data_IF_230877379821
#
_entry.id   IF_230877379821
#
_cell.length_a   1.000
_cell.length_b   1.000
_cell.length_c   1.000
_cell.angle_alpha   90.00
_cell.angle_beta   90.00
_cell.angle_gamma   90.00
#
_symmetry.space_group_name_H-M   'P 1'
#
loop_
_entity.id
_entity.type
_entity.pdbx_description
1 polymer ?
#
# COMPACT_ATOMS: atom_id res chain seq x y z
N UNK A 1 -13.51 10.31 31.47
CA UNK A 1 -14.11 11.09 31.86
C UNK A 1 -15.63 11.05 30.89
N UNK A 2 -16.46 11.18 31.14
CA UNK A 2 -18.23 10.83 30.47
C UNK A 2 -18.36 12.27 30.15
N UNK A 3 -18.58 12.31 29.11
CA UNK A 3 -19.54 13.70 28.53
C UNK A 3 -20.86 13.70 29.33
N UNK A 4 -21.40 14.74 29.30
CA UNK A 4 -22.96 15.08 29.85
C UNK A 4 -23.91 14.91 28.66
N UNK A 5 -25.06 15.02 28.38
CA UNK A 5 -25.83 14.69 27.81
C UNK A 5 -25.43 15.89 26.92
N UNK A 6 -25.93 17.37 27.52
CA UNK A 6 -25.85 18.65 26.71
C UNK A 6 -24.44 18.40 25.68
N UNK A 7 -23.52 18.19 26.67
CA UNK A 7 -22.03 18.42 25.66
C UNK A 7 -22.37 16.78 24.69
N UNK A 8 -22.85 15.87 24.97
CA UNK A 8 -23.28 15.00 23.88
C UNK A 8 -24.01 15.84 22.40
N UNK A 9 -25.28 16.12 22.59
CA UNK A 9 -25.76 17.21 22.33
C UNK A 9 -25.00 17.94 21.12
N UNK A 10 -24.44 19.09 21.68
CA UNK A 10 -23.28 19.53 21.33
C UNK A 10 -22.47 19.22 20.45
N UNK A 11 -21.56 18.27 20.92
CA UNK A 11 -20.66 17.45 19.75
C UNK A 11 -21.28 16.94 18.65
N UNK A 12 -22.40 16.29 18.95
CA UNK A 12 -23.06 15.57 17.63
C UNK A 12 -23.48 16.63 16.42
N UNK A 13 -24.11 17.67 16.89
CA UNK A 13 -24.69 19.00 16.02
C UNK A 13 -23.00 19.53 15.40
N UNK A 14 -22.22 19.69 16.28
CA UNK A 14 -20.84 20.27 15.83
C UNK A 14 -20.24 19.62 14.60
N UNK A 15 -20.28 18.45 14.84
CA UNK A 15 -19.50 17.33 13.81
C UNK A 15 -20.74 17.50 12.48
N UNK A 16 -21.85 17.21 12.88
CA UNK A 16 -22.44 17.30 11.66
C UNK A 16 -22.57 18.27 10.88
N UNK A 17 -22.81 19.59 11.22
CA UNK A 17 -22.23 20.98 10.83
C UNK A 17 -21.07 20.76 9.94
N UNK A 18 -20.04 20.02 10.71
CA UNK A 18 -18.63 19.91 10.25
C UNK A 18 -18.45 19.22 8.91
N UNK A 19 -19.90 17.70 8.87
CA UNK A 19 -19.80 16.96 7.68
C UNK A 19 -20.38 17.92 6.33
N UNK A 20 -21.64 18.77 6.80
CA UNK A 20 -22.00 19.17 5.72
C UNK A 20 -21.31 20.66 5.16
N UNK A 21 -20.15 20.74 6.22
CA UNK A 21 -19.70 21.88 5.69
C UNK A 21 -18.80 20.78 4.74
N UNK A 22 -17.82 20.09 5.09
CA UNK A 22 -17.14 19.24 3.94
C UNK A 22 -17.82 18.92 2.90
N UNK A 23 -19.01 19.07 2.14
CA UNK A 23 -19.59 18.06 1.61
C UNK A 23 -20.17 19.43 0.73
N UNK A 24 -20.59 20.55 0.96
CA UNK A 24 -20.82 21.44 0.62
C UNK A 24 -19.68 22.16 -0.78
N UNK A 25 -18.47 21.82 0.32
CA UNK A 25 -17.01 22.26 -0.27
C UNK A 25 -16.60 21.49 -0.97
N UNK A 26 -16.88 19.93 -1.18
CA UNK A 26 -16.55 19.02 -2.19
C UNK A 26 -17.37 19.91 -3.36
N UNK A 27 -18.74 19.97 -3.46
CA UNK A 27 -19.09 20.15 -4.41
C UNK A 27 -19.29 21.32 -5.08
N UNK A 28 -18.54 22.45 -4.66
CA UNK A 28 -18.01 23.42 -4.70
C UNK A 28 -16.54 23.88 -5.91
N UNK A 29 -15.84 22.56 -4.92
CA UNK A 29 -14.90 22.22 -6.28
C UNK A 29 -14.89 21.11 -7.16
N UNK A 30 -15.73 20.50 -7.19
CA UNK A 30 -16.60 20.21 -8.34
C UNK A 30 -16.86 20.75 -9.84
N UNK A 31 -17.75 22.10 -9.06
CA UNK A 31 -18.26 23.08 -10.36
C UNK A 31 -16.98 24.04 -10.80
N UNK A 32 -16.11 24.52 -10.16
CA UNK A 32 -14.66 25.27 -10.82
C UNK A 32 -14.44 24.89 -11.88
N UNK A 33 -14.40 24.12 -12.52
CA UNK A 33 -14.29 23.91 -13.79
C UNK A 33 -14.53 24.78 -14.90
N UNK A 34 -16.13 24.50 -14.61
CA UNK A 34 -17.37 25.06 -15.44
C UNK A 34 -17.58 26.42 -15.37
N UNK A 35 -17.30 26.66 -13.99
CA UNK A 35 -16.99 28.70 -13.18
C UNK A 35 -15.90 29.16 -14.29
N UNK A 36 -14.94 28.19 -14.31
CA UNK A 36 -13.55 29.06 -14.98
C UNK A 36 -13.97 29.27 -16.27
N UNK A 37 -14.29 28.01 -17.15
CA UNK A 37 -14.44 28.04 -18.28
C UNK A 37 -16.02 29.07 -19.00
N UNK A 38 -16.73 29.13 -18.30
CA UNK A 38 -17.78 30.32 -18.65
C UNK A 38 -17.59 31.58 -18.03
N UNK A 39 -16.02 31.79 -17.37
CA UNK A 39 -15.57 33.05 -16.72
C UNK A 39 -16.60 34.10 -15.76
N UNK A 40 -17.32 32.96 -15.27
CA UNK A 40 -18.63 33.27 -14.11
C UNK A 40 -17.95 34.21 -12.81
N UNK A 41 -17.12 34.11 -12.61
CA UNK A 41 -16.45 34.96 -11.68
C UNK A 41 -15.65 36.45 -11.80
N UNK A 42 -15.27 36.38 -13.64
CA UNK A 42 -15.11 37.83 -14.13
C UNK A 42 -16.63 38.77 -14.16
N UNK A 43 -17.91 37.54 -14.54
CA UNK A 43 -19.18 38.30 -15.02
C UNK A 43 -20.19 38.56 -13.14
N UNK A 44 -19.17 38.45 -12.43
CA UNK A 44 -19.54 38.92 -11.31
C UNK A 44 -19.08 39.78 -10.48
N UNK A 45 -18.02 40.11 -11.17
CA UNK A 45 -16.98 41.49 -10.64
C UNK A 45 -15.82 41.25 -9.52
N UNK A 46 -15.20 39.59 -9.73
CA UNK A 46 -14.16 39.16 -8.98
C UNK A 46 -13.10 39.40 -10.00
N UNK A 47 -11.68 39.61 -9.52
CA UNK A 47 -10.62 39.57 -10.40
C UNK A 47 -9.67 38.63 -10.96
N UNK A 48 -10.26 37.23 -9.76
CA UNK A 48 -9.95 36.05 -10.60
C UNK A 48 -10.98 34.92 -10.30
N UNK A 49 -10.75 34.05 -10.02
CA UNK A 49 -11.25 32.53 -10.14
C UNK A 49 -10.44 32.25 -8.76
N UNK A 50 -9.37 32.58 -7.91
CA UNK A 50 -8.85 32.63 -6.72
C UNK A 50 -9.95 33.32 -5.73
N UNK A 51 -9.90 34.64 -5.85
CA UNK A 51 -10.83 35.44 -5.64
C UNK A 51 -12.26 35.16 -5.65
N UNK A 52 -12.61 34.56 -6.40
CA UNK A 52 -14.29 34.41 -6.22
C UNK A 52 -14.32 33.03 -5.60
N UNK A 53 -13.62 32.01 -5.77
CA UNK A 53 -13.72 30.46 -4.56
C UNK A 53 -13.31 30.86 -3.03
N UNK A 54 -12.28 31.39 -2.83
CA UNK A 54 -11.89 32.32 -1.50
C UNK A 54 -13.53 33.30 -1.02
N UNK A 55 -13.55 33.88 -1.63
CA UNK A 55 -14.76 34.82 -1.11
C UNK A 55 -16.05 34.16 -0.89
N UNK A 56 -16.78 33.24 -2.01
CA UNK A 56 -17.67 32.50 -1.95
C UNK A 56 -17.86 31.03 -1.33
N UNK A 57 -16.62 30.52 -1.13
CA UNK A 57 -16.73 29.11 -0.78
C UNK A 57 -15.62 29.13 0.05
N UNK A 58 -14.85 30.07 0.50
CA UNK A 58 -13.67 29.70 1.60
C UNK A 58 -12.38 29.01 1.34
N UNK A 59 -12.24 28.59 -0.26
CA UNK A 59 -11.21 28.14 -0.62
C UNK A 59 -9.67 28.66 -0.90
N UNK A 60 -8.71 27.92 -0.46
CA UNK A 60 -7.79 28.08 -0.75
C UNK A 60 -7.23 28.51 -1.92
N UNK A 61 -6.33 29.00 -2.16
CA UNK A 61 -5.39 29.40 -3.32
C UNK A 61 -5.05 27.72 -4.25
N UNK A 62 -4.52 26.89 -2.88
CA UNK A 62 -3.71 26.07 -3.34
C UNK A 62 -5.43 25.18 -3.67
N UNK A 63 -6.24 24.62 -2.67
CA UNK A 63 -7.61 24.04 -3.43
C UNK A 63 -8.10 24.10 -4.38
N UNK A 64 -8.30 25.74 -4.96
CA UNK A 64 -8.62 25.89 -6.12
C UNK A 64 -7.94 25.23 -7.48
N UNK A 65 -6.61 25.26 -6.91
CA UNK A 65 -5.76 24.87 -7.98
C UNK A 65 -5.62 23.45 -8.26
N UNK A 66 -5.54 22.75 -7.25
CA UNK A 66 -5.55 21.21 -6.99
C UNK A 66 -6.75 20.50 -7.49
N UNK A 67 -8.01 21.26 -7.12
CA UNK A 67 -9.38 21.09 -7.78
C UNK A 67 -9.29 21.06 -9.37
N UNK A 68 -8.53 22.09 -9.86
CA UNK A 68 -9.01 22.64 -11.10
C UNK A 68 -8.13 21.52 -12.16
N UNK A 69 -6.78 21.27 -11.61
CA UNK A 69 -5.71 20.27 -11.92
C UNK A 69 -6.16 18.84 -11.97
N UNK A 70 -7.24 18.54 -10.62
CA UNK A 70 -7.15 17.02 -10.89
C UNK A 70 -8.83 16.67 -12.03
N UNK A 71 -9.43 18.00 -11.65
CA UNK A 71 -10.47 18.11 -12.64
C UNK A 71 -10.36 17.57 -14.30
N UNK A 72 -9.38 18.61 -14.36
CA UNK A 72 -8.68 18.16 -15.44
C UNK A 72 -8.80 17.33 -16.40
N UNK A 73 -8.08 16.29 -15.70
CA UNK A 73 -7.39 15.20 -16.08
C UNK A 73 -8.71 13.69 -16.03
N UNK A 74 -9.86 14.27 -14.89
CA UNK A 74 -10.81 13.24 -14.82
C UNK A 74 -11.94 13.76 -16.01
N UNK A 75 -12.33 14.76 -16.46
CA UNK A 75 -13.51 15.41 -17.46
C UNK A 75 -14.14 14.81 -18.15
N UNK A 76 -13.43 13.71 -18.83
CA UNK A 76 -13.92 13.03 -20.22
C UNK A 76 -13.83 11.62 -19.47
N UNK A 77 -13.91 11.01 -18.36
CA UNK A 77 -14.25 10.26 -17.43
C UNK A 77 -14.73 9.92 -16.46
N UNK A 78 -16.11 9.48 -17.16
CA UNK A 78 -17.37 9.02 -15.91
C UNK A 78 -17.45 8.97 -14.94
N UNK A 79 -16.44 7.38 -14.93
CA UNK A 79 -16.52 6.44 -13.59
C UNK A 79 -15.87 6.96 -12.46
N UNK A 80 -14.36 8.03 -12.71
CA UNK A 80 -13.89 8.38 -11.88
C UNK A 80 -14.23 9.58 -11.74
N UNK A 81 -15.61 10.56 -12.41
CA UNK A 81 -15.77 11.51 -12.05
C UNK A 81 -16.81 11.12 -10.54
N UNK A 82 -17.59 10.19 -11.45
CA UNK A 82 -18.47 9.84 -10.17
C UNK A 82 -18.06 9.33 -8.64
N UNK A 83 -16.61 8.65 -8.24
CA UNK A 83 -15.89 8.49 -7.85
C UNK A 83 -16.25 9.89 -6.55
N UNK A 84 -15.41 11.27 -8.24
CA UNK A 84 -14.59 12.51 -7.07
C UNK A 84 -16.28 12.82 -6.68
N UNK A 85 -17.44 12.90 -7.24
CA UNK A 85 -18.75 13.69 -6.76
C UNK A 85 -19.31 12.71 -4.90
N UNK A 86 -18.99 11.13 -5.23
CA UNK A 86 -19.39 10.69 -3.47
C UNK A 86 -17.92 10.76 -2.43
N UNK A 87 -17.20 10.68 -2.74
CA UNK A 87 -15.76 10.87 -1.80
C UNK A 87 -15.34 12.27 -1.96
N UNK A 88 -15.39 12.69 -3.12
CA UNK A 88 -14.70 14.14 -3.03
C UNK A 88 -12.99 13.82 -3.56
N UNK A 89 -12.44 14.81 -4.33
CA UNK A 89 -11.57 14.88 -5.12
C UNK A 89 -9.92 14.55 -4.74
N UNK A 90 -9.84 14.77 -3.67
CA UNK A 90 -8.69 13.97 -2.39
C UNK A 90 -8.57 12.71 -3.00
N UNK A 91 -9.97 11.63 -3.11
CA UNK A 91 -9.86 10.42 -2.62
C UNK A 91 -9.03 9.46 -4.33
N UNK A 92 -9.43 10.67 -5.17
CA UNK A 92 -8.99 10.17 -6.57
C UNK A 92 -7.94 11.12 -7.08
N UNK A 93 -7.01 12.10 -6.60
CA UNK A 93 -5.89 12.65 -6.47
C UNK A 93 -4.69 12.06 -7.04
N UNK A 94 -4.39 10.39 -6.27
CA UNK A 94 -3.07 9.50 -6.61
C UNK A 94 -3.49 9.66 -8.41
N UNK A 95 -4.92 8.68 -8.50
CA UNK A 95 -4.79 7.90 -9.86
C UNK A 95 -5.25 8.57 -10.78
N UNK A 96 -5.28 10.24 -10.69
CA UNK A 96 -6.34 11.32 -11.54
C UNK A 96 -5.26 11.45 -13.18
N UNK A 97 -3.63 11.39 -12.61
CA UNK A 97 -2.72 11.20 -13.71
C UNK A 97 -2.69 10.18 -14.53
N UNK A 98 -3.02 9.02 -13.89
CA UNK A 98 -2.39 7.89 -15.01
C UNK A 98 -4.39 7.37 -15.23
N UNK A 99 -4.80 7.95 -15.24
CA UNK A 99 -6.21 8.14 -15.96
C UNK A 99 -6.42 8.10 -17.31
N UNK A 100 -7.06 6.48 -17.81
CA UNK A 100 -7.47 6.76 -19.53
C UNK A 100 -8.53 6.38 -19.84
N UNK A 101 -9.17 6.39 -20.93
CA UNK A 101 -10.86 6.56 -20.94
C UNK A 101 -10.99 4.86 -20.95
N UNK A 102 -9.75 3.78 -20.68
CA UNK A 102 -9.96 2.30 -21.14
C UNK A 102 -9.70 2.12 -19.42
N UNK A 103 -9.02 2.41 -18.88
CA UNK A 103 -8.74 1.90 -17.18
C UNK A 103 -9.66 2.86 -16.43
N UNK A 104 -10.18 3.50 -16.57
CA UNK A 104 -11.40 4.50 -15.75
C UNK A 104 -12.16 3.66 -14.74
N UNK A 105 -12.66 2.51 -15.34
CA UNK A 105 -13.87 1.68 -13.94
C UNK A 105 -12.68 1.01 -13.20
N UNK A 106 -11.60 -0.04 -13.50
CA UNK A 106 -10.56 -0.29 -12.66
C UNK A 106 -10.60 0.81 -11.33
N UNK A 107 -9.60 1.94 -12.39
CA UNK A 107 -9.09 3.48 -11.20
C UNK A 107 -10.59 3.79 -10.27
N UNK A 108 -11.71 3.84 -10.85
CA UNK A 108 -12.90 3.94 -10.01
C UNK A 108 -13.33 2.96 -8.83
N UNK A 109 -13.35 1.84 -9.34
CA UNK A 109 -13.57 0.80 -8.38
C UNK A 109 -12.78 0.47 -7.27
N UNK A 110 -11.19 0.74 -7.63
CA UNK A 110 -10.16 1.05 -6.62
C UNK A 110 -10.16 1.95 -6.40
N UNK A 111 -10.63 3.30 -6.49
CA UNK A 111 -10.75 4.18 -5.55
C UNK A 111 -12.20 4.09 -4.87
N UNK A 112 -12.66 3.11 -5.20
CA UNK A 112 -14.11 3.16 -4.04
C UNK A 112 -13.92 1.76 -3.02
N UNK A 113 -12.77 0.74 -2.99
CA UNK A 113 -12.53 -0.09 -2.40
C UNK A 113 -11.34 0.76 -1.03
N UNK A 114 -9.96 1.28 -2.21
CA UNK A 114 -8.89 1.78 -1.01
C UNK A 114 -8.93 2.99 -0.49
N UNK A 115 -8.27 3.14 0.55
CA UNK A 115 -7.66 4.59 0.72
C UNK A 115 -6.76 5.39 0.03
N UNK A 116 -6.70 6.47 0.15
CA UNK A 116 -5.85 7.54 -0.71
C UNK A 116 -4.24 7.18 -0.64
N UNK A 117 -3.79 6.72 0.57
CA UNK A 117 -2.51 6.38 1.26
C UNK A 117 -2.16 5.08 0.69
N UNK A 118 -3.15 4.12 0.00
CA UNK A 118 -2.60 3.30 -0.64
C UNK A 118 -3.20 2.84 -2.21
N UNK A 119 -3.85 3.83 -2.56
CA UNK A 119 -3.56 4.42 -3.78
C UNK A 119 -3.05 4.96 -4.32
N UNK A 120 -2.12 5.87 -3.70
CA UNK A 120 -0.52 6.20 -4.04
C UNK A 120 0.36 5.47 -3.99
N UNK A 121 0.35 4.66 -3.38
CA UNK A 121 1.45 3.50 -3.12
C UNK A 121 1.31 2.83 -4.41
N UNK A 122 -0.14 2.07 -4.64
CA UNK A 122 -0.56 1.22 -5.72
C UNK A 122 0.03 2.25 -7.19
N UNK A 123 -0.24 3.28 -7.35
CA UNK A 123 0.02 3.86 -8.01
C UNK A 123 1.25 4.21 -8.61
N UNK A 124 2.35 4.28 -7.75
CA UNK A 124 3.86 4.64 -7.83
C UNK A 124 4.32 3.30 -8.37
N UNK A 125 4.08 2.01 -7.72
CA UNK A 125 4.45 0.42 -7.50
C UNK A 125 3.85 -0.17 -9.10
N UNK A 126 3.31 0.63 -9.67
CA UNK A 126 2.99 0.20 -10.82
C UNK A 126 3.76 0.54 -11.78
N UNK A 127 3.91 2.53 -11.73
CA UNK A 127 5.29 3.08 -12.66
C UNK A 127 6.09 2.67 -12.28
N UNK A 128 6.78 1.60 -11.50
CA UNK A 128 8.07 0.73 -11.39
C UNK A 128 8.41 -0.34 -12.01
N UNK A 129 7.16 -1.61 -12.30
CA UNK A 129 6.96 -2.76 -12.84
C UNK A 129 7.16 -2.45 -14.36
N UNK A 130 7.02 -1.31 -14.52
CA UNK A 130 7.31 -0.56 -16.15
C UNK A 130 8.84 -0.98 -16.59
N UNK A 131 10.06 -0.56 -15.35
CA UNK A 131 11.11 -0.72 -15.72
C UNK A 131 12.35 -1.71 -15.03
N UNK A 132 11.70 -2.59 -14.66
CA UNK A 132 12.69 -3.63 -14.38
C UNK A 132 12.64 -4.56 -14.28
N UNK A 133 12.84 -5.55 -15.02
CA UNK A 133 12.57 -7.33 -16.20
C UNK A 133 13.80 -7.78 -16.32
N UNK A 134 14.66 -8.18 -15.23
CA UNK A 134 15.79 -9.26 -15.48
C UNK A 134 16.36 -9.93 -13.96
N UNK A 135 16.69 -10.35 -13.77
CA UNK A 135 16.50 -11.93 -13.85
C UNK A 135 16.95 -12.69 -12.49
N UNK A 136 17.47 -14.21 -12.75
CA UNK A 136 17.34 -15.34 -11.87
C UNK A 136 18.45 -16.48 -11.51
N UNK A 137 18.84 -16.85 -10.33
CA UNK A 137 19.55 -17.94 -10.13
C UNK A 137 19.48 -18.72 -9.01
N UNK A 138 19.61 -19.85 -8.68
CA UNK A 138 19.38 -21.29 -7.86
C UNK A 138 20.69 -21.36 -7.09
N UNK A 139 20.57 -22.47 -6.27
CA UNK A 139 21.80 -22.92 -5.78
C UNK A 139 21.92 -24.52 -5.63
N UNK A 140 22.89 -25.35 -5.29
CA UNK A 140 23.64 -25.35 -4.29
C UNK A 140 24.96 -26.58 -4.20
N UNK A 141 26.08 -27.11 -3.86
CA UNK A 141 26.37 -26.28 -2.93
C UNK A 141 28.18 -26.67 -2.58
N UNK A 142 29.07 -27.85 -2.46
CA UNK A 142 30.09 -27.75 -1.21
C UNK A 142 31.60 -28.22 -1.75
N UNK A 143 32.58 -27.99 -0.41
CA UNK A 143 33.46 -28.07 -0.28
C UNK A 143 35.28 -28.23 -1.53
N UNK A 144 35.58 -27.16 -1.53
CA UNK A 144 37.06 -26.52 -1.27
C UNK A 144 37.37 -26.11 -0.78
N UNK A 145 38.69 -25.20 -0.69
CA UNK A 145 38.69 -23.64 -1.11
C UNK A 145 38.71 -23.32 -2.00
N UNK A 146 37.54 -22.69 -2.23
CA UNK A 146 36.50 -22.46 -3.17
C UNK A 146 37.30 -21.11 -3.38
N UNK A 147 38.05 -20.84 -4.66
CA UNK A 147 38.25 -19.17 -5.03
C UNK A 147 37.21 -19.19 -5.65
N UNK A 148 36.37 -18.00 -4.98
CA UNK A 148 35.43 -17.06 -5.33
C UNK A 148 35.44 -16.04 -6.10
N UNK A 149 35.69 -15.58 -7.32
CA UNK A 149 35.92 -14.45 -8.07
C UNK A 149 34.88 -14.10 -8.27
N UNK A 150 34.59 -12.70 -8.16
CA UNK A 150 33.38 -12.16 -8.01
C UNK A 150 33.67 -10.14 -8.78
N UNK A 151 33.20 -10.28 -9.60
CA UNK A 151 33.20 -8.72 -10.35
C UNK A 151 32.13 -8.04 -9.97
N UNK A 152 32.74 -6.70 -9.39
CA UNK A 152 32.21 -5.48 -8.21
C UNK A 152 31.83 -4.48 -9.38
N UNK A 153 31.18 -3.83 -9.22
CA UNK A 153 30.92 -2.05 -9.83
C UNK A 153 32.13 -1.31 -8.73
N UNK A 154 32.55 -0.53 -9.53
CA UNK A 154 34.11 -0.39 -8.86
C UNK A 154 33.67 1.04 -7.28
N UNK A 155 32.13 1.36 -7.41
CA UNK A 155 31.86 2.16 -6.03
C UNK A 155 31.44 1.39 -5.02
N UNK A 156 31.11 -0.05 -5.79
CA UNK A 156 31.73 -1.09 -4.54
C UNK A 156 32.41 -1.33 -4.38
N UNK A 157 33.47 -1.75 -4.95
CA UNK A 157 34.88 -2.26 -4.24
C UNK A 157 35.96 -0.65 -3.81
N UNK A 158 35.58 0.66 -4.27
CA UNK A 158 35.94 1.88 -3.11
C UNK A 158 35.25 1.66 -1.99
N UNK A 159 33.90 1.36 -1.52
CA UNK A 159 33.75 1.12 0.24
C UNK A 159 34.31 0.37 0.37
N UNK A 160 34.19 -0.96 0.00
CA UNK A 160 34.82 -2.39 0.74
C UNK A 160 36.50 -1.94 1.01
N UNK A 161 37.43 -1.10 0.22
CA UNK A 161 38.42 -0.82 0.16
C UNK A 161 38.43 0.20 1.32
N UNK A 162 37.58 1.31 1.72
CA UNK A 162 37.87 2.30 2.83
C UNK A 162 36.83 1.19 3.95
N UNK A 163 36.01 0.62 4.32
CA UNK A 163 36.09 -0.53 5.25
C UNK A 163 36.86 -1.43 5.33
N UNK A 164 37.62 -1.87 4.53
CA UNK A 164 38.46 -2.41 5.23
C UNK A 164 40.06 -1.98 5.77
N UNK A 165 40.33 -0.94 5.20
CA UNK A 165 41.11 -0.09 6.37
C UNK A 165 42.40 -0.64 7.08
N UNK A 166 42.80 -1.11 8.28
CA UNK A 166 43.70 -1.74 8.42
C UNK A 166 43.61 -3.62 8.75
N UNK A 167 42.29 -3.81 8.69
CA UNK A 167 41.65 -5.37 9.00
C UNK A 167 42.16 -5.84 7.39
N UNK A 168 42.86 -7.36 8.02
CA UNK A 168 42.53 -8.01 6.98
C UNK A 168 40.88 -8.56 6.63
N UNK A 169 40.89 -8.98 5.02
CA UNK A 169 39.94 -9.61 4.44
C UNK A 169 39.27 -10.92 5.08
N UNK A 170 40.05 -12.08 6.00
CA UNK A 170 39.42 -12.91 6.81
C UNK A 170 39.27 -12.28 7.92
N UNK A 171 39.38 -11.28 8.74
CA UNK A 171 38.61 -10.55 10.07
C UNK A 171 37.17 -9.98 9.63
N UNK A 172 37.09 -9.52 8.50
CA UNK A 172 36.02 -8.89 7.99
C UNK A 172 35.02 -9.95 7.86
N UNK A 173 35.14 -11.08 6.94
CA UNK A 173 34.79 -12.13 6.47
C UNK A 173 33.74 -12.63 7.62
N UNK A 174 34.65 -12.76 8.73
CA UNK A 174 35.07 -13.82 10.47
C UNK A 174 33.74 -12.94 11.07
N UNK A 175 33.75 -11.16 11.06
CA UNK A 175 33.11 -10.75 11.67
C UNK A 175 31.48 -10.63 11.10
N UNK A 176 31.40 -10.75 9.90
CA UNK A 176 30.16 -11.57 8.78
C UNK A 176 29.98 -12.17 9.13
N UNK A 177 30.35 -12.83 9.10
CA UNK A 177 29.65 -14.48 8.89
C UNK A 177 29.51 -14.73 10.30
N UNK A 178 29.92 -14.05 11.13
CA UNK A 178 29.63 -14.19 13.15
C UNK A 178 28.77 -13.69 13.09
N UNK A 179 28.11 -12.33 12.36
CA UNK A 179 27.11 -11.67 12.71
C UNK A 179 25.87 -12.18 11.77
N UNK A 180 25.91 -12.88 10.67
CA UNK A 180 24.96 -14.33 10.02
C UNK A 180 24.86 -15.47 11.04
N UNK A 181 25.88 -16.25 11.61
CA UNK A 181 25.68 -17.09 12.72
C UNK A 181 24.67 -16.71 14.44
N UNK A 182 25.10 -15.56 14.54
CA UNK A 182 24.04 -14.75 15.41
C UNK A 182 22.70 -14.54 15.17
N UNK A 183 22.20 -14.75 14.28
CA UNK A 183 20.80 -14.77 13.50
C UNK A 183 20.03 -16.01 14.16
N UNK A 184 19.06 -15.07 15.06
CA UNK A 184 18.12 -16.15 15.69
C UNK A 184 18.12 -17.77 14.40
N UNK A 185 18.30 -19.33 14.55
CA UNK A 185 18.23 -20.01 13.82
C UNK A 185 16.37 -20.26 13.74
N UNK A 186 16.03 -20.74 12.11
CA UNK A 186 14.92 -20.64 11.57
C UNK A 186 13.95 -21.72 12.78
N UNK A 187 13.01 -21.46 13.59
CA UNK A 187 12.15 -22.35 14.09
C UNK A 187 11.83 -22.91 12.69
N UNK A 188 10.96 -24.39 13.69
CA UNK A 188 10.49 -25.42 12.50
C UNK A 188 8.54 -25.28 12.52
N UNK A 189 8.04 -25.56 11.26
CA UNK A 189 6.41 -25.12 11.24
C UNK A 189 5.42 -25.28 12.55
N UNK A 190 4.67 -24.58 12.98
CA UNK A 190 3.76 -25.16 14.02
C UNK A 190 2.78 -24.75 13.39
N UNK A 191 2.13 -26.16 13.73
CA UNK A 191 0.45 -26.58 13.42
C UNK A 191 -0.25 -26.47 14.95
N UNK A 192 -0.86 -25.60 14.55
CA UNK A 192 -1.95 -25.59 15.88
C UNK A 192 -3.73 -24.34 15.38
N UNK A 193 -4.51 -24.82 15.92
CA UNK A 193 -6.41 -24.16 15.81
C UNK A 193 -6.07 -22.82 16.20
N UNK A 194 -4.79 -22.00 16.95
CA UNK A 194 -4.74 -20.36 17.38
C UNK A 194 -3.99 -19.46 16.44
N UNK A 195 -4.76 -18.62 16.19
CA UNK A 195 -4.56 -17.70 15.10
C UNK A 195 -3.17 -16.99 15.18
N UNK A 196 -2.86 -17.05 16.39
CA UNK A 196 -1.53 -15.98 17.33
C UNK A 196 -0.18 -16.39 17.09
N UNK A 197 0.38 -16.26 16.10
CA UNK A 197 1.65 -16.45 15.93
C UNK A 197 2.52 -16.74 16.65
N UNK A 198 3.05 -18.11 16.96
CA UNK A 198 4.22 -18.17 18.39
C UNK A 198 5.77 -17.23 18.10
N UNK A 199 6.09 -16.66 19.17
CA UNK A 199 6.88 -15.16 19.45
C UNK A 199 7.84 -15.91 18.63
N UNK A 200 8.38 -17.14 19.02
CA UNK A 200 9.65 -17.61 18.27
C UNK A 200 9.56 -17.18 16.30
N UNK A 201 8.55 -17.62 16.08
CA UNK A 201 8.39 -17.37 14.71
C UNK A 201 8.07 -15.88 14.02
N UNK A 202 7.46 -15.19 14.99
CA UNK A 202 7.47 -13.81 15.32
C UNK A 202 8.85 -13.31 15.07
N UNK A 203 9.35 -13.49 16.19
CA UNK A 203 10.86 -12.73 16.17
C UNK A 203 11.79 -12.91 15.06
N UNK A 204 11.95 -14.32 14.63
CA UNK A 204 12.64 -14.44 13.78
C UNK A 204 12.11 -13.82 12.29
N UNK A 205 10.76 -14.35 12.17
CA UNK A 205 10.73 -13.48 10.53
C UNK A 205 10.84 -11.60 10.91
N UNK A 206 10.50 -11.24 11.75
CA UNK A 206 10.73 -9.96 12.05
C UNK A 206 12.26 -9.51 12.03
N UNK A 207 13.29 -10.55 12.50
CA UNK A 207 14.46 -10.13 12.36
C UNK A 207 15.24 -10.52 10.99
N UNK A 208 14.49 -11.31 10.06
CA UNK A 208 14.80 -11.66 8.82
C UNK A 208 14.46 -10.40 8.14
N UNK A 209 13.42 -9.83 8.33
CA UNK A 209 13.56 -8.76 7.47
C UNK A 209 13.85 -7.56 7.82
N UNK A 210 14.59 -7.61 8.63
CA UNK A 210 15.86 -6.16 9.04
C UNK A 210 14.67 -5.32 9.14
N UNK A 211 13.31 -5.59 10.07
CA UNK A 211 12.75 -4.24 9.99
C UNK A 211 11.87 -3.68 9.05
N UNK A 212 12.28 -4.05 7.94
CA UNK A 212 11.91 -3.41 6.79
C UNK A 212 10.86 -4.61 5.66
N UNK A 213 10.24 -3.81 4.99
CA UNK A 213 8.77 -4.53 4.31
C UNK A 213 9.42 -5.41 2.97
N UNK A 214 9.48 -6.75 3.45
CA UNK A 214 9.41 -7.93 2.41
C UNK A 214 8.89 -8.10 1.35
N UNK A 215 8.04 -7.01 1.09
CA UNK A 215 7.75 -6.96 -0.22
C UNK A 215 8.32 -5.96 -1.32
N UNK A 216 8.82 -7.09 -2.82
CA UNK A 216 9.75 -6.14 -3.83
C UNK A 216 9.87 -4.93 -3.83
N UNK A 217 10.76 -4.30 -4.17
CA UNK A 217 11.02 -2.76 -4.22
C UNK A 217 10.52 -2.01 -3.07
N UNK A 218 9.61 -2.20 -1.79
CA UNK A 218 9.93 -1.72 -0.81
C UNK A 218 10.73 -1.45 0.39
N UNK A 219 10.71 0.05 0.82
CA UNK A 219 11.75 -0.07 1.77
C UNK A 219 11.01 0.74 3.14
N UNK A 220 10.00 0.46 2.86
CA UNK A 220 8.70 0.61 4.40
C UNK A 220 9.48 0.06 5.41
N UNK A 221 9.77 0.56 6.33
CA UNK A 221 9.58 -0.17 7.87
C UNK A 221 8.01 -1.44 7.35
N UNK A 222 8.57 -2.46 7.89
CA UNK A 222 7.29 -3.62 8.47
C UNK A 222 6.72 -3.46 9.47
N UNK A 223 5.08 -3.40 9.68
CA UNK A 223 4.83 -3.49 10.71
C UNK A 223 3.55 -4.78 11.18
N UNK A 224 3.54 -5.79 10.20
CA UNK A 224 2.20 -6.78 10.14
C UNK A 224 3.03 -7.74 9.61
N UNK A 225 2.47 -8.54 10.36
CA UNK A 225 2.91 -10.59 9.92
C UNK A 225 2.12 -10.53 9.03
N UNK A 226 2.43 -11.31 7.52
CA UNK A 226 0.88 -11.66 6.66
C UNK A 226 1.24 -13.22 6.57
N UNK A 227 0.21 -13.61 6.79
CA UNK A 227 -0.04 -15.16 6.28
C UNK A 227 0.27 -15.38 4.58
N UNK A 228 1.41 -16.06 3.33
CA UNK A 228 1.32 -16.00 2.11
C UNK A 228 0.63 -17.01 1.70
N UNK A 229 0.10 -17.69 2.31
CA UNK A 229 -1.41 -18.81 2.32
C UNK A 229 -1.92 -18.70 3.28
N UNK A 230 -3.45 -18.82 3.30
CA UNK A 230 -4.27 -18.18 4.21
C UNK A 230 -4.51 -19.32 5.37
N UNK A 231 -4.18 -19.21 6.76
CA UNK A 231 -3.78 -19.66 7.72
C UNK A 231 -4.64 -20.68 8.17
N UNK A 232 -6.23 -20.03 7.49
CA UNK A 232 -7.65 -20.75 7.71
C UNK A 232 -7.49 -22.11 6.87
N UNK A 233 -6.87 -22.76 5.70
CA UNK A 233 -6.28 -23.46 5.41
C UNK A 233 -5.35 -24.98 6.04
N UNK A 234 -4.43 -24.27 6.55
CA UNK A 234 -3.87 -25.56 6.57
C UNK A 234 -3.25 -24.91 7.88
N UNK A 235 -3.67 -24.32 8.67
CA UNK A 235 -3.73 -24.13 10.61
C UNK A 235 -2.20 -24.15 10.66
N UNK A 236 -1.40 -24.22 9.79
CA UNK A 236 0.35 -23.82 10.34
C UNK A 236 0.83 -22.43 10.36
N UNK A 237 1.96 -22.30 11.40
CA UNK A 237 2.48 -21.14 11.71
C UNK A 237 4.21 -21.63 10.41
N UNK A 238 4.45 -21.44 9.46
CA UNK A 238 5.54 -21.54 8.86
C UNK A 238 6.37 -20.44 8.73
N UNK A 239 7.16 -19.89 9.30
CA UNK A 239 8.46 -19.26 8.93
C UNK A 239 8.65 -18.35 7.56
N UNK A 240 8.71 -19.72 6.38
CA UNK A 240 8.65 -19.53 4.65
C UNK A 240 7.14 -19.23 4.46
N UNK A 241 6.13 -18.95 5.18
CA UNK A 241 5.13 -18.74 4.61
C UNK A 241 4.62 -17.79 5.12
N UNK A 242 5.29 -16.96 6.14
CA UNK A 242 4.66 -15.68 6.95
C UNK A 242 6.03 -14.63 6.18
N UNK A 243 5.28 -13.19 5.95
CA UNK A 243 6.02 -12.21 5.95
C UNK A 243 6.31 -11.39 6.81
N UNK A 244 7.47 -10.23 6.80
CA UNK A 244 6.85 -9.38 7.74
C UNK A 244 6.86 -7.62 6.54
N UNK A 245 5.79 -7.17 6.68
CA UNK A 245 5.10 -5.78 5.73
C UNK A 245 4.76 -5.14 6.21
N UNK A 246 4.61 -3.67 5.47
CA UNK A 246 4.00 -2.66 6.05
C UNK A 246 2.86 -2.52 6.12
N UNK A 247 1.86 -1.77 6.74
CA UNK A 247 0.75 -2.07 6.62
C UNK A 247 -0.31 -1.62 4.83
N UNK A 248 0.44 -1.19 4.56
CA UNK A 248 -0.07 -1.37 2.95
C UNK A 248 0.25 -2.10 2.15
N UNK A 249 0.93 -2.63 2.18
CA UNK A 249 1.13 -4.19 1.28
C UNK A 249 0.61 -5.21 1.89
N UNK A 250 0.52 -5.21 3.66
CA UNK A 250 -0.74 -6.35 3.93
C UNK A 250 -2.01 -5.80 3.50
N UNK A 251 -2.27 -4.74 3.63
CA UNK A 251 -3.74 -4.57 3.05
C UNK A 251 -3.91 -5.03 1.49
N UNK A 252 -3.02 -4.69 0.71
CA UNK A 252 -3.16 -5.24 -0.76
C UNK A 252 -3.25 -6.78 -0.79
N UNK A 253 -2.10 -7.72 -0.14
CA UNK A 253 -2.21 -8.80 -0.26
C UNK A 253 -3.65 -9.20 0.26
N UNK A 254 -4.30 -8.74 1.44
CA UNK A 254 -5.94 -9.17 1.51
C UNK A 254 -6.90 -9.11 0.91
N UNK A 255 -6.43 -8.15 -0.12
CA UNK A 255 -7.45 -7.75 -1.31
C UNK A 255 -7.02 -8.64 -3.10
N UNK A 256 -5.99 -9.91 -2.62
CA UNK A 256 -5.73 -10.52 -3.41
C UNK A 256 -5.05 -9.86 -4.82
N UNK A 257 -4.75 -8.88 -4.55
CA UNK A 257 -4.12 -8.13 -5.25
C UNK A 257 -2.22 -8.14 -5.47
N UNK A 258 -1.50 -9.08 -4.32
CA UNK A 258 -0.22 -10.05 -5.03
C UNK A 258 -0.30 -10.98 -5.86
N UNK A 259 0.20 -11.46 -6.46
CA UNK A 259 0.13 -12.69 -7.32
C UNK A 259 1.35 -13.60 -6.37
N UNK A 260 1.54 -14.95 -6.86
CA UNK A 260 2.72 -15.74 -6.88
C UNK A 260 2.89 -15.52 -4.58
N UNK A 261 1.87 -14.91 -4.66
CA UNK A 261 2.04 -15.01 -2.34
C UNK A 261 3.00 -16.53 -1.92
N UNK A 262 1.98 -17.96 -2.26
CA UNK A 262 2.60 -19.48 -2.20
C UNK A 262 4.19 -19.01 -2.41
N UNK A 263 5.17 -18.19 -3.27
CA UNK A 263 6.27 -18.03 -3.13
C UNK A 263 6.93 -17.48 -2.81
N UNK A 264 8.44 -17.55 -3.15
CA UNK A 264 9.46 -16.33 -2.17
C UNK A 264 9.11 -14.88 -2.65
N UNK A 265 9.45 -13.66 -2.16
CA UNK A 265 8.82 -12.29 -1.79
C UNK A 265 9.63 -11.76 -3.75
N UNK A 266 10.31 -12.47 -4.14
CA UNK A 266 11.15 -12.20 -5.25
C UNK A 266 10.56 -12.44 -6.53
N UNK A 267 9.59 -13.15 -6.08
CA UNK A 267 8.35 -13.55 -7.81
C UNK A 267 6.84 -12.93 -7.72
N UNK A 268 6.85 -11.70 -6.34
CA UNK A 268 5.66 -11.40 -6.48
C UNK A 268 5.32 -9.97 -7.37
N UNK A 269 4.49 -10.24 -7.69
CA UNK A 269 4.04 -8.87 -8.29
C UNK A 269 2.47 -7.97 -8.03
N UNK A 270 2.50 -6.71 -8.06
CA UNK A 270 1.49 -6.47 -7.53
C UNK A 270 0.69 -5.91 -8.94
N UNK A 271 -0.79 -6.90 -9.28
CA UNK A 271 -1.96 -6.84 -9.84
C UNK A 271 -2.35 -5.34 -10.44
N UNK A 272 -3.06 -5.42 -11.17
CA UNK A 272 -3.32 -4.15 -11.92
C UNK A 272 -4.92 -4.59 -11.29
N UNK A 273 -5.68 -5.63 -11.68
CA UNK A 273 -6.85 -6.19 -11.26
C UNK A 273 -6.87 -7.64 -10.06
N UNK A 274 -7.71 -8.01 -9.44
CA UNK A 274 -7.81 -9.08 -9.00
C UNK A 274 -7.96 -10.19 -9.37
N UNK A 275 -7.09 -11.35 -9.29
CA UNK A 275 -7.23 -12.59 -10.13
C UNK A 275 -8.47 -13.67 -10.09
N UNK A 276 -9.07 -13.62 -10.68
CA UNK A 276 -9.93 -14.09 -10.62
C UNK A 276 -9.82 -15.77 -11.01
N UNK A 277 -10.89 -16.95 -10.35
CA UNK A 277 -10.80 -16.74 -8.83
C UNK A 277 -9.30 -17.59 -8.06
N UNK A 278 -9.09 -16.38 -7.57
CA UNK A 278 -7.51 -17.08 -6.85
C UNK A 278 -8.34 -18.03 -5.74
N UNK A 279 -7.87 -19.15 -5.07
CA UNK A 279 -8.13 -19.34 -3.85
C UNK A 279 -8.65 -18.48 -2.61
N UNK A 280 -7.75 -17.64 -2.36
CA UNK A 280 -8.53 -16.55 -1.63
C UNK A 280 -9.91 -16.29 -1.53
N UNK A 281 -10.27 -15.89 -2.64
CA UNK A 281 -11.62 -15.43 -3.29
C UNK A 281 -12.91 -16.02 -2.94
N UNK A 282 -12.57 -18.16 -3.47
CA UNK A 282 -13.07 -19.01 -3.13
C UNK A 282 -13.31 -19.38 -1.75
N UNK A 283 -12.26 -19.08 -0.74
CA UNK A 283 -12.24 -19.30 0.41
C UNK A 283 -13.09 -18.52 1.52
N UNK A 284 -12.80 -17.21 1.06
CA UNK A 284 -13.48 -15.99 1.87
C UNK A 284 -14.92 -16.65 1.66
N UNK A 285 -15.48 -16.60 0.25
CA UNK A 285 -16.79 -16.92 0.06
C UNK A 285 -17.27 -18.34 0.98
N UNK A 286 -16.06 -19.74 1.09
CA UNK A 286 -16.63 -20.68 1.60
C UNK A 286 -16.41 -20.22 3.24
N UNK A 287 -15.86 -19.22 3.75
CA UNK A 287 -15.88 -18.99 5.10
C UNK A 287 -16.66 -17.92 5.13
N UNK A 288 -17.22 -17.13 4.52
CA UNK A 288 -18.68 -16.65 4.76
C UNK A 288 -19.58 -17.03 4.71
N UNK A 289 -19.53 -18.53 4.21
CA UNK A 289 -20.68 -19.43 4.29
C UNK A 289 -21.17 -19.99 5.07
N UNK A 290 -19.79 -20.58 5.93
CA UNK A 290 -19.32 -21.23 7.13
C UNK A 290 -19.76 -20.41 7.92
N UNK A 291 -19.60 -18.90 8.08
CA UNK A 291 -20.19 -18.38 9.07
C UNK A 291 -21.71 -17.55 9.23
N UNK A 292 -22.23 -17.81 7.77
CA UNK A 292 -23.84 -17.72 7.63
C UNK A 292 -24.40 -19.12 8.14
N UNK A 293 -24.00 -20.47 8.16
CA UNK A 293 -24.28 -21.31 8.99
C UNK A 293 -24.69 -21.61 10.26
N UNK A 294 -23.44 -20.85 10.69
CA UNK A 294 -23.60 -20.76 12.48
C UNK A 294 -23.70 -19.70 13.17
N UNK A 295 -24.56 -18.76 12.40
CA UNK A 295 -24.89 -17.47 13.11
C UNK A 295 -25.61 -16.86 12.57
N UNK A 296 -26.84 -17.70 12.16
CA UNK A 296 -27.98 -17.63 12.09
C UNK A 296 -28.92 -17.08 13.36
N UNK A 297 -29.74 -16.63 13.32
CA UNK A 297 -30.27 -16.41 14.85
C UNK A 297 -31.36 -16.93 14.73
N UNK A 298 -31.17 -17.61 15.90
CA UNK A 298 -32.81 -18.58 16.28
C UNK A 298 -34.10 -17.80 16.94
#
# INVERSE_FOLDING_TARGET
>A
MKLTENELILHNQFSEYGKNAKEWLRKCALMLPKINRHRIWEKKGFSSIYEYAAKIAGMSRFQVQDALRIMHHIENKPAILKVAQTKGLNAIRPIAAIATTENQELLAEKANSMSKNTLETWVRDIRQEFCTSTESIQKKPIDKPKQVQFSLPAEIVEKLEQLKGQQTWEEIFKEFIKYKECQPQKPEPIRTNSRHIPTSISKYVKHRASGLCEHPHCNKEAAELHHTIPFSLHKVHDPDLIRHICKDHHSIAHHGLISNQEFSPESWQTLKQEHTPNKYTQINSRVIAHKQLNFAPS
#
